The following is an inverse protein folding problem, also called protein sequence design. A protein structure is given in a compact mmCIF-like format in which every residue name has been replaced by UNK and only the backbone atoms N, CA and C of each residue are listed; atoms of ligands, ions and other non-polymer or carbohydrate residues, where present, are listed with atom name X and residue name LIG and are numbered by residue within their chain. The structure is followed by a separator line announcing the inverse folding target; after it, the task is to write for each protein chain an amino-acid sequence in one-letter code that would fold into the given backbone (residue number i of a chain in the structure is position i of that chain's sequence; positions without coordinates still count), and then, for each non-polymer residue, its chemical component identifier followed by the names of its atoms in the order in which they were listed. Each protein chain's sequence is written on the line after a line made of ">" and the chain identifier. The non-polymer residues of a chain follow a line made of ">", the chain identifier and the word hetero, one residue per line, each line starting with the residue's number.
data_IF_194658374627
#
_entry.id   IF_194658374627
#
_cell.length_a   1.000
_cell.length_b   1.000
_cell.length_c   1.000
_cell.angle_alpha   90.00
_cell.angle_beta   90.00
_cell.angle_gamma   90.00
#
_symmetry.space_group_name_H-M   'P 1'
#
loop_
_entity.id
_entity.type
_entity.pdbx_description
1 polymer ?
#
# COMPACT_ATOMS: atom_id res chain seq x y z
N UNK A 1 8.41 11.32 -12.97
CA UNK A 1 8.87 10.70 -12.57
C UNK A 1 9.46 9.29 -13.30
N UNK A 2 10.10 8.31 -13.00
CA UNK A 2 10.15 7.24 -14.13
C UNK A 2 9.67 5.90 -12.95
N UNK A 3 9.10 4.90 -13.63
CA UNK A 3 9.19 3.34 -12.77
C UNK A 3 10.22 2.78 -11.87
N UNK A 4 11.20 3.06 -12.05
CA UNK A 4 12.73 2.62 -11.15
C UNK A 4 12.28 3.12 -10.03
N UNK A 5 11.93 4.78 -10.21
CA UNK A 5 11.98 5.49 -9.11
C UNK A 5 10.76 5.45 -7.78
N UNK A 6 9.79 5.63 -8.74
CA UNK A 6 8.24 4.76 -7.77
C UNK A 6 8.18 3.55 -7.21
N UNK A 7 9.07 2.81 -8.10
CA UNK A 7 9.05 1.31 -6.92
C UNK A 7 10.39 1.42 -6.24
N UNK A 8 10.83 2.27 -6.07
CA UNK A 8 12.02 2.08 -5.31
C UNK A 8 11.74 2.73 -3.89
N UNK A 9 10.92 4.23 -4.36
CA UNK A 9 9.76 5.39 -2.92
C UNK A 9 8.78 3.97 -2.31
N UNK A 10 8.24 3.29 -3.25
CA UNK A 10 7.10 2.31 -2.58
C UNK A 10 7.77 1.44 -1.70
N UNK A 11 8.98 0.95 -1.88
CA UNK A 11 9.86 -0.08 -0.95
C UNK A 11 10.10 1.15 0.20
N UNK A 12 10.82 1.87 0.07
CA UNK A 12 11.17 2.69 1.04
C UNK A 12 10.16 3.28 1.98
N UNK A 13 8.92 3.44 1.57
CA UNK A 13 7.77 4.11 2.76
C UNK A 13 7.57 2.48 2.91
N UNK A 14 7.00 1.37 2.39
CA UNK A 14 6.68 0.39 3.02
C UNK A 14 7.18 -0.62 4.00
N UNK A 15 8.74 0.19 3.81
CA UNK A 15 9.52 -0.34 5.16
C UNK A 15 9.08 0.44 5.91
N UNK A 16 9.46 1.60 5.83
CA UNK A 16 9.23 2.77 7.22
C UNK A 16 7.75 2.61 7.74
N UNK A 17 6.51 2.30 6.98
CA UNK A 17 5.39 1.88 7.63
C UNK A 17 5.51 0.55 8.26
N UNK A 18 6.06 -0.60 7.82
CA UNK A 18 6.46 -1.83 8.43
C UNK A 18 6.80 -1.48 9.93
N UNK A 19 7.95 -0.93 10.05
CA UNK A 19 8.69 -0.24 11.23
C UNK A 19 7.93 0.89 11.82
N UNK A 20 6.74 1.50 11.85
CA UNK A 20 6.10 2.20 12.06
C UNK A 20 4.50 1.23 13.01
N UNK A 21 4.74 0.12 12.57
CA UNK A 21 3.89 -0.53 12.88
C UNK A 21 2.25 0.04 11.93
N UNK A 22 2.11 0.10 11.11
CA UNK A 22 1.15 0.60 10.05
C UNK A 22 0.55 -0.45 9.66
N UNK A 23 -0.81 -0.84 9.67
CA UNK A 23 -1.60 -1.80 9.15
C UNK A 23 -1.92 -1.46 7.62
N UNK A 24 -2.01 -2.69 7.13
CA UNK A 24 -2.21 -2.47 5.44
C UNK A 24 -3.50 -1.78 5.07
N UNK A 25 -4.43 -1.84 5.97
CA UNK A 25 -5.90 -1.49 5.84
C UNK A 25 -5.90 -0.18 6.50
N UNK A 26 -4.85 0.94 6.92
CA UNK A 26 -4.89 1.89 7.11
C UNK A 26 -5.56 2.90 6.19
N UNK A 27 -6.36 3.26 6.85
CA UNK A 27 -6.87 4.49 6.40
C UNK A 27 -7.35 6.11 7.13
N UNK A 28 -6.84 6.18 8.01
CA UNK A 28 -6.61 7.64 8.52
C UNK A 28 -5.48 8.36 7.84
N UNK A 29 -5.86 8.97 7.41
CA UNK A 29 -5.05 10.20 6.55
C UNK A 29 -4.70 11.27 7.85
N UNK A 30 -4.81 10.95 8.98
CA UNK A 30 -3.54 11.65 9.62
C UNK A 30 -2.84 11.26 9.74
N UNK A 31 -2.32 9.99 9.73
CA UNK A 31 -0.89 8.91 10.01
C UNK A 31 -0.52 9.01 8.72
N UNK A 32 -1.19 8.89 7.66
CA UNK A 32 -1.03 8.89 6.38
C UNK A 32 -0.03 10.12 5.60
N UNK A 33 -0.88 11.54 6.43
CA UNK A 33 -0.30 12.30 5.71
C UNK A 33 1.75 12.85 6.41
N UNK A 34 2.01 12.03 6.95
CA UNK A 34 3.55 12.12 7.07
C UNK A 34 4.21 11.21 6.15
N UNK A 35 3.46 10.44 5.55
CA UNK A 35 4.10 9.92 3.90
C UNK A 35 4.01 10.14 2.98
N UNK A 36 2.99 11.25 3.06
CA UNK A 36 2.42 11.72 2.19
C UNK A 36 3.76 13.52 2.19
N UNK A 37 4.38 13.54 2.92
CA UNK A 37 5.09 14.36 2.91
C UNK A 37 6.49 14.18 3.12
N UNK A 38 6.96 12.81 2.93
CA UNK A 38 7.80 12.89 2.79
C UNK A 38 8.40 12.22 1.15
N UNK A 39 7.06 11.49 0.62
CA UNK A 39 6.99 11.37 -1.14
C UNK A 39 7.12 12.71 -1.37
N UNK A 40 6.39 13.55 -0.84
CA UNK A 40 6.17 14.51 -1.54
C UNK A 40 7.77 15.71 -1.61
N UNK A 41 8.48 15.29 -0.34
CA UNK A 41 9.72 15.86 -0.30
C UNK A 41 11.01 15.41 -1.37
N UNK A 42 10.24 13.70 -1.31
CA UNK A 42 11.49 13.05 -1.90
C UNK A 42 11.30 12.68 -3.58
N UNK A 43 9.76 13.37 -3.88
CA UNK A 43 9.82 13.06 -5.56
C UNK A 43 9.11 14.22 -6.30
N UNK A 44 9.22 15.60 -5.51
CA UNK A 44 8.30 16.93 -5.35
C UNK A 44 7.32 16.60 -6.39
N UNK A 45 6.42 15.81 -5.80
CA UNK A 45 4.67 15.66 -6.38
C UNK A 45 3.85 16.91 -5.81
N UNK A 46 3.46 17.09 -6.28
CA UNK A 46 1.49 17.68 -6.05
C UNK A 46 1.01 16.67 -4.88
N UNK A 47 0.23 17.46 -3.72
CA UNK A 47 -0.64 16.78 -2.60
C UNK A 47 -1.47 15.29 -3.25
N UNK A 48 -2.03 15.32 -4.27
CA UNK A 48 -2.88 14.32 -4.88
C UNK A 48 -1.82 13.18 -5.45
N UNK A 49 -0.53 13.44 -6.38
CA UNK A 49 0.57 12.51 -6.94
C UNK A 49 1.09 11.95 -5.19
N UNK A 50 1.36 12.71 -4.24
CA UNK A 50 2.06 11.87 -3.21
C UNK A 50 1.36 11.19 -2.39
N UNK A 51 -0.16 11.38 -2.49
CA UNK A 51 -1.17 10.70 -1.58
C UNK A 51 -1.30 9.57 -2.29
N UNK A 52 -1.43 9.27 -3.85
CA UNK A 52 -1.66 8.54 -4.58
C UNK A 52 -0.27 7.04 -4.83
N UNK A 53 0.75 7.62 -4.29
CA UNK A 53 1.51 6.69 -3.88
C UNK A 53 1.68 6.22 -2.56
N UNK A 54 0.92 6.81 -1.78
CA UNK A 54 0.76 6.45 0.21
C UNK A 54 -0.12 5.02 0.07
N UNK A 55 -1.26 5.47 -0.67
CA UNK A 55 -2.19 4.25 -1.53
C UNK A 55 -1.64 3.32 -1.96
N UNK A 56 -1.19 3.74 -3.11
CA UNK A 56 -0.31 2.45 -3.83
C UNK A 56 0.86 1.73 -2.77
N UNK A 57 1.22 1.97 -2.06
CA UNK A 57 2.61 1.75 -1.41
C UNK A 57 1.62 0.84 -0.33
N UNK A 58 0.41 0.82 0.28
CA UNK A 58 -0.79 0.62 1.15
C UNK A 58 -0.73 -1.28 0.25
N UNK A 59 -1.35 -0.42 -1.34
CA UNK A 59 -1.71 -1.68 -1.66
C UNK A 59 -0.48 -2.80 -1.71
N UNK A 60 0.57 -2.76 -2.44
CA UNK A 60 1.89 -2.92 -2.50
C UNK A 60 2.14 -4.32 -1.43
N UNK A 61 2.27 -2.98 -0.23
CA UNK A 61 2.22 -3.95 1.15
C UNK A 61 1.26 -5.57 1.23
N UNK A 62 0.18 -5.27 1.08
CA UNK A 62 -1.15 -6.06 0.66
C UNK A 62 -1.06 -7.08 0.25
N UNK A 63 -0.87 -6.75 -1.57
CA UNK A 63 -0.36 -7.65 -2.61
C UNK A 63 0.70 -8.93 -1.93
N UNK A 64 2.07 -8.53 -1.87
CA UNK A 64 3.33 -8.84 -1.28
C UNK A 64 3.10 -9.62 -0.11
N UNK A 65 1.93 -9.28 0.70
CA UNK A 65 1.70 -10.26 1.89
C UNK A 65 0.32 -11.47 1.72
N UNK A 66 -0.46 -10.94 0.71
CA UNK A 66 -1.10 -11.99 0.15
C UNK A 66 -0.66 -13.10 -0.62
N UNK A 67 0.47 -12.64 -1.57
CA UNK A 67 1.32 -14.29 -2.36
C UNK A 67 1.62 -15.17 -1.13
N UNK A 68 1.41 -15.08 0.27
CA UNK A 68 1.81 -15.99 1.37
C UNK A 68 0.08 -16.47 1.94
N UNK A 69 -1.12 -15.89 1.47
CA UNK A 69 -2.02 -16.41 1.39
C UNK A 69 -3.04 -16.23 0.70
N UNK A 70 -3.01 -17.86 -0.28
CA UNK A 70 -3.94 -18.82 -0.14
C UNK A 70 -5.59 -18.21 -0.98
N UNK A 71 -5.26 -17.19 -1.99
CA UNK A 71 -6.77 -16.27 -1.96
C UNK A 71 -7.41 -16.81 -3.14
N UNK A 72 -6.45 -18.27 -3.98
CA UNK A 72 -7.01 -18.51 -5.16
C UNK A 72 -7.81 -20.17 -4.52
N UNK A 73 -6.81 -20.48 -3.69
CA UNK A 73 -8.04 -21.86 -2.82
C UNK A 73 -9.74 -21.69 -2.69
N UNK A 74 -9.74 -20.30 -2.16
CA UNK A 74 -11.67 -20.38 -1.67
C UNK A 74 -12.38 -20.02 -2.71
N UNK A 75 -12.12 -19.91 -4.16
CA UNK A 75 -13.35 -19.97 -5.12
C UNK A 75 -14.02 -21.07 -5.38
N UNK A 76 -13.58 -22.02 -4.53
CA UNK A 76 -15.37 -23.17 -4.43
C UNK A 76 -15.95 -23.37 -3.59
N UNK A 77 -15.94 -22.81 -2.61
CA UNK A 77 -16.92 -21.92 -1.56
C UNK A 77 -18.00 -21.20 -2.10
N UNK A 78 -17.86 -20.42 -2.90
CA UNK A 78 -18.85 -19.26 -2.89
C UNK A 78 -20.13 -20.00 -3.63
N UNK A 79 -20.53 -21.06 -3.57
CA UNK A 79 -21.20 -21.89 -4.47
C UNK A 79 -22.23 -22.84 -4.35
N UNK A 80 -22.22 -23.08 -2.98
CA UNK A 80 -23.08 -23.65 -2.31
C UNK A 80 -23.93 -23.30 -0.60
N UNK A 81 -25.28 -22.23 -0.83
CA UNK A 81 -25.61 -21.84 0.45
C UNK A 81 -27.03 -20.83 0.37
N UNK A 82 -27.83 -21.48 -0.83
CA UNK A 82 -28.98 -20.96 -0.82
C UNK A 82 -30.15 -21.98 -0.57
N UNK A 83 -30.80 -21.95 0.78
CA UNK A 83 -31.54 -22.68 1.31
C UNK A 83 -32.87 -22.18 2.34
#
# INVERSE_FOLDING_TARGET
>A
MNEDQQNSEIEKIANLMLHDDVSFDEQDVTKLEKYKKQIKDDCELDDDGAMKLVYETLLYRKLKNSDSSGVIEKGTDFGAGFS
#
